data_IF_967320690646
#
_entry.id   IF_967320690646
#
_cell.length_a   1.000
_cell.length_b   1.000
_cell.length_c   1.000
_cell.angle_alpha   90.00
_cell.angle_beta   90.00
_cell.angle_gamma   90.00
#
_symmetry.space_group_name_H-M   'P 1'
#
loop_
_entity.id
_entity.type
_entity.pdbx_description
1 polymer ?
#
# COMPACT_ATOMS: atom_id res chain seq x y z
N UNK A 1 21.07 13.06 2.34
CA UNK A 1 20.40 13.06 3.17
C UNK A 1 18.89 12.07 2.65
N UNK A 2 18.83 11.22 3.86
CA UNK A 2 18.05 10.39 3.36
C UNK A 2 15.85 11.04 3.35
N UNK A 3 15.76 10.39 2.66
CA UNK A 3 14.38 10.73 2.92
C UNK A 3 13.16 9.93 2.77
N UNK A 4 11.74 10.22 3.60
CA UNK A 4 11.46 9.01 4.31
C UNK A 4 11.12 7.56 3.62
N UNK A 5 10.87 7.92 2.34
CA UNK A 5 10.50 7.20 0.96
C UNK A 5 11.36 6.05 0.98
N UNK A 6 12.80 6.57 1.15
CA UNK A 6 13.98 5.75 0.40
C UNK A 6 14.34 5.01 2.03
N UNK A 7 14.19 5.18 3.39
CA UNK A 7 14.02 4.49 4.41
C UNK A 7 13.30 3.45 4.51
N UNK A 8 11.83 3.57 4.15
CA UNK A 8 10.92 2.75 4.21
C UNK A 8 11.13 1.45 2.83
N UNK A 9 11.50 1.88 1.52
CA UNK A 9 12.10 1.00 0.14
C UNK A 9 13.28 0.17 1.02
N UNK A 10 14.42 0.86 1.38
CA UNK A 10 15.37 -0.07 2.14
C UNK A 10 15.46 -0.86 3.39
N UNK A 11 14.37 -0.67 3.94
CA UNK A 11 13.83 -1.40 4.97
C UNK A 11 13.16 -2.62 4.41
N UNK A 12 12.00 -2.50 3.45
CA UNK A 12 11.41 -3.56 2.91
C UNK A 12 12.81 -4.79 1.97
N UNK A 13 13.24 -4.00 1.44
CA UNK A 13 14.22 -4.57 0.65
C UNK A 13 15.61 -5.62 1.84
N UNK A 14 15.67 -4.95 3.13
CA UNK A 14 16.31 -5.87 3.82
C UNK A 14 15.56 -7.12 4.52
N UNK A 15 14.34 -6.87 4.82
CA UNK A 15 13.25 -8.00 5.28
C UNK A 15 12.91 -9.15 4.18
N UNK A 16 12.54 -8.56 2.82
CA UNK A 16 12.99 -9.41 1.77
C UNK A 16 13.91 -10.10 1.62
N UNK A 17 15.00 -9.85 1.14
CA UNK A 17 16.40 -10.81 1.50
C UNK A 17 17.20 -11.18 2.54
N UNK A 18 16.47 -10.94 3.58
CA UNK A 18 16.35 -12.21 5.01
C UNK A 18 15.09 -13.65 4.53
N UNK A 19 14.31 -13.14 3.95
CA UNK A 19 12.59 -14.00 3.44
C UNK A 19 13.46 -15.37 2.45
N UNK A 20 14.19 -14.05 1.31
CA UNK A 20 14.82 -15.09 0.41
C UNK A 20 15.95 -15.95 1.06
N UNK A 21 16.20 -15.26 2.17
CA UNK A 21 17.49 -15.80 2.32
C UNK A 21 17.06 -17.17 3.01
N UNK A 22 16.14 -17.40 3.50
CA UNK A 22 15.38 -18.75 4.45
C UNK A 22 14.76 -19.57 3.70
N UNK A 23 13.95 -18.75 2.71
CA UNK A 23 13.50 -19.58 1.39
C UNK A 23 14.82 -20.39 0.97
N UNK A 24 16.22 -19.83 0.45
CA UNK A 24 16.98 -20.59 -0.13
C UNK A 24 17.68 -21.82 0.43
N UNK A 25 17.36 -21.37 1.82
CA UNK A 25 17.67 -22.36 2.97
C UNK A 25 16.97 -23.77 3.05
N UNK A 26 15.52 -23.37 3.24
CA UNK A 26 14.58 -24.33 2.85
C UNK A 26 14.37 -25.56 1.70
N UNK A 27 14.85 -25.10 0.61
CA UNK A 27 14.98 -25.23 -0.40
C UNK A 27 16.22 -26.60 -1.37
N UNK A 28 17.21 -26.01 -0.43
CA UNK A 28 18.57 -26.92 -0.28
C UNK A 28 18.76 -27.69 1.03
N UNK A 29 17.41 -28.04 1.85
CA UNK A 29 17.54 -28.90 2.66
C UNK A 29 18.81 -29.00 3.49
N UNK A 30 19.02 -27.67 3.89
CA UNK A 30 20.84 -27.69 5.43
C UNK A 30 20.67 -28.47 6.25
N UNK A 31 21.48 -29.11 6.65
CA UNK A 31 20.79 -29.06 7.88
C UNK A 31 20.69 -27.43 8.78
N UNK A 32 19.31 -27.84 9.63
CA UNK A 32 18.75 -26.83 10.16
C UNK A 32 19.23 -26.76 11.31
N UNK A 33 19.46 -25.84 11.99
CA UNK A 33 20.05 -25.13 13.39
C UNK A 33 18.45 -25.32 14.32
N UNK A 34 17.36 -25.23 13.63
CA UNK A 34 15.91 -24.73 14.20
C UNK A 34 15.16 -25.63 13.33
N UNK A 35 14.17 -25.86 13.60
CA UNK A 35 12.87 -27.06 12.82
C UNK A 35 12.51 -26.15 11.79
N UNK A 36 12.54 -27.34 10.86
CA UNK A 36 12.15 -26.36 9.19
C UNK A 36 10.64 -25.47 9.54
N UNK A 37 9.48 -26.13 10.40
CA UNK A 37 8.35 -25.17 10.25
C UNK A 37 8.62 -23.70 10.99
N UNK A 38 9.33 -23.90 11.85
CA UNK A 38 9.96 -22.32 12.76
C UNK A 38 10.36 -21.29 11.55
N UNK A 39 11.11 -21.88 10.45
CA UNK A 39 11.86 -21.34 9.46
C UNK A 39 10.71 -21.11 9.07
N UNK A 40 9.55 -21.33 8.14
CA UNK A 40 8.83 -21.12 7.24
C UNK A 40 7.89 -20.15 8.37
N UNK A 41 7.34 -19.98 9.43
CA UNK A 41 6.46 -18.96 9.98
C UNK A 41 7.53 -17.84 10.44
N UNK A 42 8.96 -17.78 9.95
CA UNK A 42 9.89 -17.02 10.61
C UNK A 42 10.28 -16.08 9.31
N UNK A 43 10.61 -17.09 7.97
CA UNK A 43 9.79 -16.39 6.41
C UNK A 43 9.07 -15.71 6.27
N UNK A 44 7.63 -16.11 6.76
CA UNK A 44 6.40 -15.59 6.64
C UNK A 44 6.37 -13.87 7.41
N UNK A 45 6.39 -14.28 8.42
CA UNK A 45 6.94 -12.70 9.03
C UNK A 45 7.98 -11.72 8.50
N UNK A 46 9.03 -12.17 8.12
CA UNK A 46 9.94 -10.83 7.18
C UNK A 46 9.27 -10.59 5.78
N UNK A 47 8.31 -11.72 5.35
CA UNK A 47 7.67 -11.36 4.35
C UNK A 47 6.64 -10.26 4.12
N UNK A 48 5.74 -10.52 5.63
CA UNK A 48 4.81 -9.52 6.19
C UNK A 48 5.37 -8.33 6.12
N UNK A 49 6.74 -8.38 7.12
CA UNK A 49 7.09 -6.53 7.73
C UNK A 49 7.84 -6.04 6.30
N UNK A 50 8.05 -6.64 5.41
CA UNK A 50 8.74 -5.88 3.67
C UNK A 50 7.79 -5.76 2.97
N UNK A 51 6.34 -6.62 2.97
CA UNK A 51 4.96 -6.13 2.69
C UNK A 51 4.57 -4.63 3.31
N UNK A 52 4.58 -4.77 4.35
CA UNK A 52 4.27 -3.32 5.37
C UNK A 52 4.99 -2.01 5.18
N UNK A 53 6.20 -2.28 5.11
CA UNK A 53 7.42 -1.38 4.30
C UNK A 53 6.93 -1.09 2.89
N UNK A 54 6.66 -1.63 2.00
CA UNK A 54 6.50 -0.79 1.36
C UNK A 54 5.48 -0.38 0.89
N UNK A 55 4.37 -0.79 1.69
CA UNK A 55 3.06 -0.22 1.61
C UNK A 55 3.19 1.09 1.84
N UNK A 56 3.72 1.45 3.03
CA UNK A 56 4.32 2.87 3.48
C UNK A 56 4.80 3.87 2.87
N UNK A 57 5.97 3.07 2.39
CA UNK A 57 6.87 3.64 0.75
C UNK A 57 5.84 4.28 -0.23
N UNK A 58 4.83 3.36 -0.84
CA UNK A 58 3.75 3.76 -1.67
C UNK A 58 3.00 4.54 -1.26
N UNK A 59 2.41 4.23 -0.06
CA UNK A 59 1.17 5.35 0.26
C UNK A 59 2.10 6.49 0.13
N UNK A 60 3.39 6.84 0.56
CA UNK A 60 4.19 8.55 0.92
C UNK A 60 3.86 8.85 -0.58
N UNK A 61 4.42 8.17 -1.75
CA UNK A 61 4.01 8.47 -3.32
C UNK A 61 2.39 8.40 -4.02
N UNK A 62 1.96 7.75 -3.23
CA UNK A 62 0.79 7.72 -3.12
C UNK A 62 -0.57 8.47 -2.98
N UNK A 63 -0.11 9.26 -2.28
CA UNK A 63 -1.37 10.57 -1.42
C UNK A 63 -1.05 11.71 -2.28
N UNK A 64 -0.09 11.84 -3.41
CA UNK A 64 -0.06 12.40 -4.65
C UNK A 64 -1.16 11.83 -5.78
N UNK A 65 -0.94 10.53 -5.87
CA UNK A 65 -2.00 9.98 -6.70
C UNK A 65 -3.52 9.74 -6.27
N UNK A 66 -3.81 10.32 -5.17
CA UNK A 66 -5.08 10.13 -4.83
C UNK A 66 -5.52 12.15 -4.80
N UNK A 67 -4.50 12.69 -4.14
CA UNK A 67 -4.71 13.77 -3.96
C UNK A 67 -5.05 14.39 -5.45
N UNK A 68 -4.40 13.92 -6.37
CA UNK A 68 -4.27 15.09 -7.91
C UNK A 68 -5.32 14.37 -8.94
N UNK A 69 -5.67 13.45 -8.93
CA UNK A 69 -6.97 12.80 -9.95
C UNK A 69 -8.01 13.48 -9.00
N UNK A 70 -8.75 13.09 -7.48
CA UNK A 70 -9.88 14.08 -7.06
C UNK A 70 -9.56 15.17 -6.95
N UNK A 71 -8.52 16.13 -7.24
CA UNK A 71 -8.43 17.16 -6.93
C UNK A 71 -8.38 18.03 -8.38
N UNK A 72 -8.52 17.24 -9.27
CA UNK A 72 -8.63 17.78 -11.08
C UNK A 72 -10.11 17.72 -11.04
N UNK A 73 -10.54 16.35 -10.68
CA UNK A 73 -11.91 16.06 -10.88
C UNK A 73 -12.98 17.33 -10.15
N UNK A 74 -12.55 17.37 -8.89
CA UNK A 74 -13.81 18.48 -8.12
C UNK A 74 -13.29 19.97 -8.67
N UNK A 75 -12.53 20.20 -9.48
CA UNK A 75 -12.40 21.41 -9.90
C UNK A 75 -13.00 21.60 -11.48
N UNK A 76 -13.16 20.37 -12.42
CA UNK A 76 -13.57 20.18 -13.38
C UNK A 76 -14.80 20.11 -13.36
N UNK A 77 -16.02 19.43 -12.15
CA UNK A 77 -17.07 18.97 -12.15
C UNK A 77 -17.74 20.26 -11.72
N UNK A 78 -17.35 20.95 -11.14
CA UNK A 78 -17.85 22.25 -10.21
C UNK A 78 -18.81 21.44 -9.45
N UNK A 79 -18.14 20.09 -8.84
CA UNK A 79 -19.05 19.77 -7.57
C UNK A 79 -18.64 20.27 -6.57
N UNK A 80 -19.14 20.56 -5.18
CA UNK A 80 -19.04 20.73 -3.92
C UNK A 80 -18.67 20.29 -3.04
N UNK A 81 -17.12 19.53 -3.24
CA UNK A 81 -16.90 18.54 -2.42
C UNK A 81 -16.24 18.99 -0.87
N UNK A 82 -15.59 20.03 -1.31
CA UNK A 82 -14.77 20.68 -0.15
C UNK A 82 -14.66 20.04 1.40
N UNK A 83 -16.15 19.42 1.58
CA UNK A 83 -15.84 18.98 3.14
C UNK A 83 -15.36 17.76 2.87
N UNK A 84 -15.62 16.81 2.36
CA UNK A 84 -15.31 15.22 1.72
C UNK A 84 -13.42 15.44 1.50
N UNK A 85 -13.33 16.89 1.02
CA UNK A 85 -11.83 16.49 0.15
C UNK A 85 -11.05 17.21 1.69
N UNK A 86 -11.63 18.16 2.15
CA UNK A 86 -11.04 18.81 3.84
C UNK A 86 -10.76 17.55 4.51
N UNK A 87 -11.97 16.57 5.06
CA UNK A 87 -11.71 15.70 5.69
C UNK A 87 -10.95 14.46 5.05
N UNK A 88 -10.46 13.95 3.79
CA UNK A 88 -9.91 13.12 3.02
C UNK A 88 -8.16 13.68 3.42
N UNK A 89 -8.09 14.94 3.20
CA UNK A 89 -6.87 15.61 3.53
C UNK A 89 -6.78 15.74 4.72
N UNK A 90 -7.39 15.92 5.60
CA UNK A 90 -7.16 15.78 7.49
C UNK A 90 -6.83 14.25 7.88
N UNK A 91 -7.24 12.79 7.43
CA UNK A 91 -6.98 11.95 7.51
C UNK A 91 -5.36 11.19 7.23
N UNK A 92 -5.17 11.77 6.25
CA UNK A 92 -3.88 11.74 5.04
C UNK A 92 -2.81 12.37 5.54
N UNK A 93 -3.34 13.26 5.87
CA UNK A 93 -1.79 14.24 7.51
C UNK A 93 -1.99 13.40 8.35
N UNK A 94 -2.91 13.29 9.10
CA UNK A 94 -2.55 11.74 10.35
C UNK A 94 -1.92 10.88 9.50
N UNK A 95 -2.49 10.27 8.95
CA UNK A 95 -1.43 9.08 8.08
C UNK A 95 0.13 9.19 7.93
N UNK A 96 0.38 10.31 7.23
CA UNK A 96 1.73 10.42 6.85
C UNK A 96 2.58 11.03 8.07
N UNK A 97 1.95 11.92 8.90
CA UNK A 97 2.30 11.92 9.92
C UNK A 97 2.98 10.86 11.15
N UNK A 98 1.98 9.56 11.10
CA UNK A 98 2.21 8.69 12.08
C UNK A 98 3.00 7.73 10.69
N UNK A 99 3.41 7.63 9.68
CA UNK A 99 4.12 7.31 8.86
C UNK A 99 5.75 8.15 8.95
N UNK A 100 5.68 9.49 9.36
CA UNK A 100 6.95 9.87 9.46
C UNK A 100 7.78 10.51 10.32
N UNK A 101 6.81 10.29 11.66
CA UNK A 101 7.44 10.75 12.93
C UNK A 101 8.61 9.30 13.58
N UNK A 102 9.80 9.88 13.33
CA UNK A 102 10.81 8.93 13.60
C UNK A 102 10.61 8.57 14.89
N UNK A 103 10.21 8.98 16.35
CA UNK A 103 9.99 8.24 18.05
C UNK A 103 8.93 7.32 17.52
N UNK A 104 8.09 7.36 16.88
CA UNK A 104 7.42 6.19 16.88
C UNK A 104 7.60 5.58 15.42
N UNK A 105 8.60 5.48 14.75
CA UNK A 105 8.87 4.88 14.22
C UNK A 105 10.36 3.61 14.74
N UNK A 106 11.25 4.38 15.29
CA UNK A 106 12.16 4.18 16.12
C UNK A 106 11.32 3.12 17.21
N UNK A 107 10.19 3.16 17.62
CA UNK A 107 9.74 2.49 19.09
C UNK A 107 8.44 1.72 17.95
N UNK A 108 8.20 1.82 16.99
CA UNK A 108 7.40 1.06 16.21
C UNK A 108 7.77 0.36 14.73
N UNK A 109 9.15 0.43 14.08
CA UNK A 109 9.93 -0.24 13.06
C UNK A 109 9.02 -2.30 13.95
N UNK A 110 8.80 -2.16 15.03
CA UNK A 110 8.61 -3.48 15.12
C UNK A 110 7.41 -4.09 14.69
N UNK A 111 6.46 -3.23 14.33
CA UNK A 111 4.73 -3.85 13.64
C UNK A 111 4.08 -2.30 13.72
N UNK A 112 3.43 -1.68 12.81
CA UNK A 112 2.35 -1.14 12.66
C UNK A 112 1.27 -1.27 12.45
N UNK A 113 0.25 -1.96 12.59
CA UNK A 113 -0.98 -3.17 11.49
C UNK A 113 -1.75 -1.82 11.22
N UNK A 114 -2.36 -1.88 9.18
CA UNK A 114 -2.87 -1.49 9.21
C UNK A 114 -4.17 -1.14 9.39
N UNK A 115 -4.97 -2.24 10.10
CA UNK A 115 -5.86 -2.08 10.90
C UNK A 115 -5.88 -1.17 11.91
N UNK A 116 -4.69 -0.15 12.74
CA UNK A 116 -4.44 0.34 13.80
C UNK A 116 -4.56 1.79 13.35
N UNK A 117 -4.21 1.59 11.93
CA UNK A 117 -3.88 2.90 11.35
C UNK A 117 -4.89 4.33 10.95
N UNK A 118 -4.40 4.96 10.76
CA UNK A 118 -5.03 5.99 9.53
C UNK A 118 -5.72 5.42 8.36
N UNK A 119 -5.37 4.57 7.71
CA UNK A 119 -5.46 3.71 6.51
C UNK A 119 -6.62 3.43 6.48
N UNK A 120 -7.61 2.58 7.45
CA UNK A 120 -9.03 2.43 7.00
C UNK A 120 -10.20 3.35 6.61
N UNK A 121 -9.63 4.46 7.65
CA UNK A 121 -10.58 5.81 7.68
C UNK A 121 -10.14 6.80 5.94
N UNK A 122 -8.64 6.77 5.64
CA UNK A 122 -8.37 7.27 4.89
C UNK A 122 -9.14 6.66 3.41
N UNK A 123 -9.35 5.08 3.16
CA UNK A 123 -9.97 4.20 2.15
C UNK A 123 -11.40 4.47 2.12
N UNK A 124 -12.07 4.93 3.35
CA UNK A 124 -13.12 4.85 3.33
C UNK A 124 -13.35 6.58 3.02
N UNK A 125 -12.47 7.38 3.40
CA UNK A 125 -12.96 9.21 2.95
C UNK A 125 -12.85 9.25 1.84
N UNK A 126 -11.61 8.51 1.30
CA UNK A 126 -11.48 8.32 -0.59
C UNK A 126 -13.00 7.37 -1.21
N UNK A 127 -13.27 6.61 -0.31
CA UNK A 127 -14.74 6.13 -1.38
C UNK A 127 -15.69 6.61 -1.38
N UNK A 128 -15.53 7.92 -0.46
CA UNK A 128 -17.23 8.98 -0.14
C UNK A 128 -17.00 9.57 -1.41
N UNK A 129 -15.79 10.53 -1.66
CA UNK A 129 -15.17 11.70 -2.46
C UNK A 129 -15.65 10.58 -3.83
N UNK A 130 -14.76 9.79 -4.32
CA UNK A 130 -15.15 9.18 -5.24
C UNK A 130 -16.84 8.92 -5.86
N UNK A 131 -17.47 8.41 -4.90
CA UNK A 131 -18.97 8.67 -4.88
C UNK A 131 -19.73 9.78 -5.35
N UNK A 132 -19.02 10.64 -4.57
CA UNK A 132 -20.18 12.23 -4.53
C UNK A 132 -19.42 12.83 -6.03
N UNK A 133 -18.46 12.58 -6.59
CA UNK A 133 -17.87 12.77 -8.28
C UNK A 133 -18.16 11.45 -9.54
N UNK A 134 -19.28 10.44 -8.97
CA UNK A 134 -19.63 9.55 -9.87
C UNK A 134 -18.90 8.39 -9.95
N UNK A 135 -17.48 8.56 -9.65
CA UNK A 135 -16.96 7.14 -9.77
C UNK A 135 -17.47 5.83 -9.15
N UNK A 136 -18.60 5.52 -9.40
CA UNK A 136 -18.85 3.74 -8.11
C UNK A 136 -18.53 3.05 -8.40
N UNK A 137 -17.68 2.53 -9.25
CA UNK A 137 -16.86 0.94 -9.35
C UNK A 137 -15.52 1.55 -8.44
N UNK A 138 -14.79 2.83 -8.35
CA UNK A 138 -13.76 2.70 -7.75
C UNK A 138 -14.30 3.00 -6.25
N UNK A 139 -15.35 4.11 -5.75
CA UNK A 139 -15.59 3.76 -4.70
C UNK A 139 -15.92 2.48 -3.75
N UNK A 140 -16.58 1.79 -4.42
CA UNK A 140 -16.99 0.70 -4.33
C UNK A 140 -15.59 -0.03 -3.94
N UNK A 141 -14.25 -0.15 -4.41
CA UNK A 141 -13.05 -1.12 -4.32
C UNK A 141 -12.08 -0.45 -2.91
N UNK A 142 -12.83 1.01 -2.83
CA UNK A 142 -11.93 1.84 -1.83
C UNK A 142 -12.85 1.08 -0.35
N UNK A 143 -13.99 1.07 -0.39
CA UNK A 143 -14.60 1.07 0.62
C UNK A 143 -14.55 -0.64 1.14
N UNK A 144 -14.70 -1.44 -0.08
CA UNK A 144 -14.13 -3.13 0.62
C UNK A 144 -13.18 -3.42 1.17
N UNK A 145 -11.86 -2.12 0.67
CA UNK A 145 -10.60 -2.30 0.88
C UNK A 145 -10.68 -1.91 2.44
N UNK A 146 -11.08 -0.46 2.67
CA UNK A 146 -11.48 0.12 3.97
C UNK A 146 -12.32 -0.90 5.38
N UNK A 147 -12.80 -2.21 4.67
CA UNK A 147 -13.47 -3.13 5.83
C UNK A 147 -13.30 -4.01 5.70
N UNK A 148 -12.11 -4.91 4.55
CA UNK A 148 -10.98 -5.78 5.08
C UNK A 148 -10.08 -5.50 5.97
N UNK A 149 -9.44 -3.53 5.86
CA UNK A 149 -8.27 -3.42 7.22
C UNK A 149 -8.91 -3.45 8.46
N UNK A 150 -10.13 -3.19 8.67
CA UNK A 150 -10.71 -2.83 9.67
C UNK A 150 -11.27 -4.91 10.44
N UNK A 151 -10.94 -6.02 9.71
CA UNK A 151 -11.24 -7.03 10.23
C UNK A 151 -10.14 -7.99 10.36
N UNK A 152 -10.63 -7.92 11.85
CA UNK A 152 -9.21 -8.96 12.61
C UNK A 152 -8.25 -10.09 11.94
N UNK A 153 -8.90 -10.95 10.89
CA UNK A 153 -8.34 -11.91 10.47
C UNK A 153 -9.29 -11.64 8.86
N UNK A 154 -8.67 -12.21 7.63
CA UNK A 154 -8.61 -12.51 6.62
C UNK A 154 -8.50 -13.83 6.02
N UNK A 155 -9.32 -14.67 5.28
CA UNK A 155 -9.13 -16.04 4.14
C UNK A 155 -8.08 -15.30 3.34
N UNK A 156 -7.52 -16.60 2.50
CA UNK A 156 -6.52 -15.69 1.06
C UNK A 156 -7.47 -15.83 -0.30
N UNK A 157 -8.66 -16.43 -0.15
CA UNK A 157 -9.84 -16.34 -0.79
C UNK A 157 -10.15 -15.15 -0.92
N UNK A 158 -10.61 -14.54 0.04
CA UNK A 158 -11.29 -13.09 0.35
C UNK A 158 -10.07 -12.01 -0.21
N UNK A 159 -9.14 -11.94 -0.04
CA UNK A 159 -7.87 -11.34 -0.72
C UNK A 159 -7.89 -11.53 -2.44
N UNK A 160 -7.86 -12.98 -2.62
CA UNK A 160 -8.38 -13.22 -4.13
C UNK A 160 -9.22 -12.80 -5.01
N UNK A 161 -10.72 -13.45 -4.34
CA UNK A 161 -11.38 -12.16 -5.21
C UNK A 161 -11.69 -10.56 -5.03
N UNK A 162 -11.12 -10.13 -3.89
CA UNK A 162 -11.09 -8.55 -3.61
C UNK A 162 -10.17 -7.97 -5.08
N UNK A 163 -8.87 -8.68 -4.89
CA UNK A 163 -7.90 -8.65 -6.29
C UNK A 163 -8.41 -8.95 -7.55
N UNK A 164 -9.33 -9.70 -7.80
CA UNK A 164 -9.77 -9.61 -9.17
C UNK A 164 -10.82 -8.64 -9.34
N UNK A 165 -11.24 -8.40 -8.01
CA UNK A 165 -12.14 -7.11 -8.59
C UNK A 165 -11.76 -5.87 -9.07
N UNK A 166 -10.56 -5.54 -7.79
CA UNK A 166 -9.91 -4.68 -8.30
C UNK A 166 -9.35 -4.43 -9.49
N UNK A 167 -9.04 -5.52 -10.32
CA UNK A 167 -8.37 -5.87 -11.76
C UNK A 167 -9.27 -5.70 -12.41
N UNK A 168 -10.35 -5.72 -12.33
CA UNK A 168 -11.75 -4.64 -13.09
C UNK A 168 -12.18 -3.99 -13.31
N UNK A 169 -11.77 -3.28 -12.07
CA UNK A 169 -11.89 -2.04 -11.79
C UNK A 169 -11.26 -1.19 -12.34
N UNK A 170 -11.75 -0.19 -12.87
CA UNK A 170 -11.43 1.01 -14.17
C UNK A 170 -10.82 2.39 -12.85
N UNK A 171 -10.07 3.19 -12.45
CA UNK A 171 -9.83 3.91 -11.72
C UNK A 171 -10.16 4.98 -12.08
N UNK A 172 -9.06 5.67 -12.53
CA UNK A 172 -9.08 7.33 -13.46
C UNK A 172 -9.68 7.08 -14.42
N UNK A 173 -9.47 6.05 -15.22
CA UNK A 173 -9.60 6.60 -17.30
C UNK A 173 -10.88 6.37 -17.38
N UNK A 174 -12.01 6.00 -16.59
CA UNK A 174 -13.49 5.86 -16.62
C UNK A 174 -13.88 7.73 -16.54
N UNK A 175 -13.59 8.61 -15.57
CA UNK A 175 -12.96 9.47 -15.16
C UNK A 175 -12.40 10.48 -15.86
N UNK A 176 -11.91 10.11 -16.39
CA UNK A 176 -10.93 10.60 -16.99
C UNK A 176 -11.36 10.91 -18.80
N UNK A 177 -12.42 9.72 -19.67
CA UNK A 177 -12.47 9.99 -20.46
C UNK A 177 -14.17 10.72 -20.70
N UNK A 178 -14.83 10.96 -19.64
CA UNK A 178 -15.63 12.06 -19.31
C UNK A 178 -15.50 13.06 -19.19
N UNK A 179 -14.22 13.58 -19.11
CA UNK A 179 -13.63 14.87 -18.95
C UNK A 179 -13.43 15.51 -20.35
N UNK A 180 -12.35 14.52 -21.01
CA UNK A 180 -12.36 14.25 -22.54
C UNK A 180 -13.18 14.59 -23.50
N UNK A 181 -14.66 13.82 -23.15
CA UNK A 181 -15.62 14.44 -23.67
C UNK A 181 -16.32 15.72 -23.84
N UNK A 182 -15.87 15.98 -22.44
CA UNK A 182 -16.11 17.63 -21.92
C UNK A 182 -15.14 18.98 -22.55
N UNK A 183 -14.01 18.11 -22.85
CA UNK A 183 -13.22 19.28 -23.46
C UNK A 183 -12.09 18.75 -24.08
N UNK A 184 -12.91 18.71 -26.02
CA UNK A 184 -12.31 17.85 -26.76
C UNK A 184 -11.09 18.74 -27.41
N UNK A 185 -10.57 20.17 -26.90
CA UNK A 185 -9.44 20.85 -27.26
C UNK A 185 -7.96 20.68 -26.08
N UNK A 186 -8.50 19.50 -25.40
CA UNK A 186 -6.94 19.17 -24.66
C UNK A 186 -6.01 18.57 -25.67
N UNK A 187 -4.69 19.53 -25.74
CA UNK A 187 -3.94 19.29 -26.82
C UNK A 187 -2.93 17.74 -25.89
N UNK A 188 -2.79 17.10 -26.24
CA UNK A 188 -1.83 15.92 -25.54
C UNK A 188 -2.53 14.61 -24.83
N UNK A 189 -3.65 14.80 -25.65
CA UNK A 189 -4.74 13.20 -25.22
C UNK A 189 -3.75 12.38 -25.17
N UNK A 190 -2.76 12.11 -26.27
CA UNK A 190 -2.27 10.45 -26.08
C UNK A 190 -1.02 10.61 -24.97
N UNK A 191 -0.18 11.36 -24.27
CA UNK A 191 0.21 12.11 -23.09
C UNK A 191 -0.52 11.36 -22.13
N UNK A 192 -1.79 12.05 -21.83
CA UNK A 192 -2.58 12.11 -20.92
C UNK A 192 -3.26 11.05 -20.45
N UNK A 193 -3.61 10.37 -21.95
CA UNK A 193 -4.02 8.71 -21.97
C UNK A 193 -3.35 7.70 -20.95
N UNK A 194 -1.95 7.48 -21.26
CA UNK A 194 -0.81 6.63 -20.96
C UNK A 194 -0.30 7.27 -19.29
N UNK A 195 -0.52 8.16 -19.03
CA UNK A 195 -0.59 8.87 -17.79
C UNK A 195 -1.29 8.28 -16.56
N UNK A 196 -2.60 8.36 -17.09
CA UNK A 196 -3.87 7.86 -16.45
C UNK A 196 -3.63 6.23 -16.37
N UNK A 197 -3.62 5.96 -17.63
CA UNK A 197 -3.29 4.49 -17.30
C UNK A 197 -2.22 3.89 -16.74
N UNK A 198 -1.36 4.83 -16.74
CA UNK A 198 0.32 4.68 -15.80
C UNK A 198 -0.71 4.34 -14.02
N UNK A 199 -1.47 5.32 -13.88
CA UNK A 199 -1.56 5.80 -12.72
C UNK A 199 -2.73 4.75 -11.94
N UNK A 200 -3.41 4.36 -12.45
CA UNK A 200 -4.42 3.00 -12.61
C UNK A 200 -3.82 1.60 -12.32
N UNK A 201 -2.95 1.22 -13.24
CA UNK A 201 -2.41 0.38 -12.96
C UNK A 201 -1.03 0.49 -11.42
N UNK A 202 -0.84 1.68 -11.43
CA UNK A 202 -0.21 1.75 -10.27
C UNK A 202 -1.01 1.79 -8.57
N UNK A 203 -2.30 2.38 -8.99
CA UNK A 203 -3.36 2.55 -7.67
C UNK A 203 -3.58 0.77 -7.50
N UNK A 204 -3.99 -0.08 -8.48
CA UNK A 204 -4.07 -1.75 -7.84
C UNK A 204 -2.69 -2.26 -7.52
N UNK A 205 -1.53 -1.85 -7.99
CA UNK A 205 -0.73 -2.75 -7.40
C UNK A 205 -0.63 -2.00 -5.70
N UNK A 206 -1.10 -0.78 -5.46
CA UNK A 206 -0.93 -0.43 -3.88
C UNK A 206 -2.06 -1.31 -3.41
N UNK A 207 -3.61 -1.18 -4.26
CA UNK A 207 -4.63 -2.23 -3.11
C UNK A 207 -4.03 -3.44 -3.38
N UNK A 208 -3.58 -4.07 -3.74
CA UNK A 208 -3.12 -5.18 -3.60
C UNK A 208 -2.16 -5.65 -2.66
N UNK A 209 -1.33 -5.05 -2.35
CA UNK A 209 -0.08 -4.82 -0.97
C UNK A 209 -0.72 -4.65 0.02
N UNK A 210 -1.82 -3.75 -0.37
CA UNK A 210 -3.09 -3.11 1.51
C UNK A 210 -3.69 -4.46 1.60
N UNK A 211 -3.89 -5.39 0.52
CA UNK A 211 -4.55 -6.74 0.76
C UNK A 211 -3.48 -7.72 1.50
N UNK A 212 -2.37 -8.14 1.03
CA UNK A 212 -1.27 -8.70 1.34
C UNK A 212 -0.63 -8.32 2.60
N UNK A 213 -0.60 -7.11 2.92
CA UNK A 213 -0.40 -6.60 4.19
C UNK A 213 -1.38 -6.93 5.03
N UNK A 214 -2.49 -6.64 5.17
CA UNK A 214 -3.37 -7.12 6.39
C UNK A 214 -3.76 -8.93 6.31
N UNK A 215 -3.32 -9.14 5.22
CA UNK A 215 -3.44 -10.69 5.20
C UNK A 215 -2.41 -11.08 6.19
N UNK A 216 -0.92 -11.05 5.90
CA UNK A 216 0.16 -11.26 6.59
C UNK A 216 0.20 -10.59 8.07
N UNK A 217 -0.82 -9.59 8.36
CA UNK A 217 -0.58 -8.58 9.78
C UNK A 217 -0.30 -9.82 10.60
N UNK A 218 -1.00 -11.25 10.64
CA UNK A 218 -0.50 -11.95 12.10
C UNK A 218 1.08 -12.74 12.30
N UNK A 219 1.69 -12.73 10.87
CA UNK A 219 2.64 -12.77 10.43
C UNK A 219 3.63 -12.40 11.25
N UNK A 220 3.25 -10.60 11.10
CA UNK A 220 4.51 -9.69 11.33
C UNK A 220 4.29 -9.64 12.88
N UNK A 221 3.30 -10.19 13.68
CA UNK A 221 3.47 -10.27 14.93
C UNK A 221 4.08 -11.53 15.86
N UNK A 222 3.19 -12.88 15.27
CA UNK A 222 3.12 -14.06 15.93
C UNK A 222 4.58 -14.93 15.12
N UNK A 223 5.11 -14.63 13.69
CA UNK A 223 6.04 -15.81 13.10
C UNK A 223 7.19 -15.75 14.00
N UNK A 224 7.58 -14.70 14.36
CA UNK A 224 8.74 -14.44 15.51
C UNK A 224 8.71 -15.59 16.41
N UNK A 225 7.65 -15.62 16.91
CA UNK A 225 7.60 -16.44 18.07
C UNK A 225 6.33 -17.52 18.01
N UNK A 226 7.08 -18.48 17.40
CA UNK A 226 6.31 -20.27 17.21
C UNK A 226 6.32 -20.85 18.15
N UNK A 227 7.08 -21.00 19.30
CA UNK A 227 6.88 -21.63 20.63
C UNK A 227 5.25 -20.72 21.29
N UNK A 228 5.10 -19.72 21.00
CA UNK A 228 3.89 -19.03 22.08
C UNK A 228 2.70 -19.18 21.09
N UNK A 229 2.77 -19.92 20.02
CA UNK A 229 1.63 -20.05 19.16
C UNK A 229 0.28 -20.27 20.26
N UNK A 230 -0.62 -19.79 19.84
CA UNK A 230 -2.46 -20.38 20.05
C UNK A 230 -2.38 -21.36 18.54
N UNK A 231 -3.31 -22.72 19.03
CA UNK A 231 -3.84 -23.30 18.19
C UNK A 231 -4.75 -22.92 16.50
N UNK A 232 -4.95 -21.43 17.18
CA UNK A 232 -6.02 -20.62 15.96
C UNK A 232 -4.84 -19.37 15.40
N UNK A 233 -4.06 -18.85 15.59
CA UNK A 233 -2.94 -18.36 15.33
C UNK A 233 -1.95 -19.32 14.61
N UNK A 234 -1.36 -20.73 14.95
CA UNK A 234 -0.80 -21.99 14.36
C UNK A 234 -1.37 -22.07 12.58
N UNK A 235 -2.51 -22.15 12.69
CA UNK A 235 -3.88 -22.60 11.55
C UNK A 235 -4.04 -21.49 10.56
N UNK A 236 -3.77 -20.51 11.30
CA UNK A 236 -3.42 -19.10 10.04
C UNK A 236 -2.08 -19.33 9.78
N UNK A 237 -1.10 -19.25 10.29
CA UNK A 237 0.23 -18.73 9.86
C UNK A 237 0.44 -20.10 8.92
N UNK A 238 -0.28 -21.56 9.04
CA UNK A 238 0.06 -22.18 7.95
C UNK A 238 -1.01 -22.14 6.40
N UNK A 239 -2.04 -21.61 6.98
CA UNK A 239 -2.56 -21.22 5.54
C UNK A 239 -1.99 -19.87 4.86
N UNK A 240 -1.39 -19.24 5.17
CA UNK A 240 -0.13 -17.71 4.79
C UNK A 240 0.97 -19.06 4.32
N UNK A 241 1.06 -19.91 4.75
CA UNK A 241 2.70 -20.63 4.62
C UNK A 241 2.55 -21.45 3.20
N UNK A 242 0.84 -21.66 3.20
CA UNK A 242 0.20 -22.44 1.57
C UNK A 242 0.50 -21.84 1.01
N UNK A 243 -0.10 -20.40 1.13
CA UNK A 243 -0.13 -19.30 -0.07
C UNK A 243 0.97 -18.49 -0.38
N UNK A 244 2.13 -18.35 0.49
CA UNK A 244 3.06 -17.66 0.39
C UNK A 244 4.12 -17.55 -0.94
N UNK A 245 3.69 -18.11 -1.47
CA UNK A 245 4.44 -18.57 -2.84
C UNK A 245 4.37 -17.23 -4.13
N UNK A 246 3.03 -16.98 -3.99
CA UNK A 246 2.53 -15.79 -4.56
C UNK A 246 3.01 -14.67 -4.13
N UNK A 247 2.38 -14.71 -2.84
CA UNK A 247 2.19 -13.06 -2.24
C UNK A 247 4.30 -12.65 -2.76
N UNK A 248 5.23 -13.49 -2.44
CA UNK A 248 6.91 -13.46 -1.95
C UNK A 248 6.82 -13.00 -3.37
N UNK A 249 6.46 -13.94 -4.75
CA UNK A 249 7.06 -13.72 -6.35
C UNK A 249 6.60 -11.98 -6.67
N UNK A 250 5.04 -11.68 -6.25
CA UNK A 250 4.76 -10.27 -6.17
C UNK A 250 5.13 -9.10 -5.09
N UNK A 251 5.78 -9.65 -4.59
CA UNK A 251 6.95 -8.35 -2.88
C UNK A 251 8.39 -8.74 -3.78
N UNK A 252 8.89 -9.25 -4.76
CA UNK A 252 9.87 -10.18 -5.50
C UNK A 252 9.89 -8.64 -6.60
N UNK A 253 8.31 -9.20 -7.46
CA UNK A 253 8.11 -8.06 -8.38
C UNK A 253 8.22 -6.23 -8.00
N UNK A 254 7.66 -6.21 -7.00
CA UNK A 254 7.55 -4.78 -6.68
C UNK A 254 9.28 -4.48 -5.87
N UNK A 255 9.39 -5.14 -5.17
CA UNK A 255 11.41 -4.34 -4.59
C UNK A 255 11.76 -4.56 -5.89
N UNK A 256 12.06 -5.25 -6.88
CA UNK A 256 12.85 -5.22 -8.24
C UNK A 256 12.91 -3.48 -8.56
N UNK A 257 11.09 -3.47 -9.09
CA UNK A 257 10.58 -1.88 -9.64
C UNK A 257 11.57 -0.90 -8.68
N UNK A 258 10.86 -0.71 -7.04
CA UNK A 258 11.25 0.19 -6.45
C UNK A 258 12.79 0.42 -6.78
N UNK A 259 13.35 -0.65 -6.70
CA UNK A 259 14.84 -0.78 -6.17
C UNK A 259 15.68 0.07 -7.37
N UNK A 260 14.97 0.03 -8.48
CA UNK A 260 15.38 0.91 -9.82
C UNK A 260 15.37 2.39 -10.00
N UNK A 261 13.69 2.58 -9.18
CA UNK A 261 13.71 3.68 -8.59
C UNK A 261 14.33 4.53 -7.95
N UNK A 262 15.57 3.44 -6.80
CA UNK A 262 16.19 4.10 -5.88
C UNK A 262 17.42 4.54 -6.33
N UNK A 263 17.61 4.27 -7.66
CA UNK A 263 18.58 4.37 -8.43
C UNK A 263 18.32 5.89 -9.66
N UNK A 264 17.08 6.31 -9.23
CA UNK A 264 16.69 7.29 -10.30
C UNK A 264 17.12 8.62 -9.42
N UNK A 265 17.78 9.28 -9.46
CA UNK A 265 18.34 10.69 -8.73
C UNK A 265 17.29 11.95 -9.10
N UNK A 266 16.71 12.02 -9.95
CA UNK A 266 15.73 12.79 -10.57
C UNK A 266 14.27 12.13 -9.95
N UNK A 267 13.87 11.32 -9.87
CA UNK A 267 12.83 10.36 -8.77
C UNK A 267 12.88 10.94 -7.35
N UNK A 268 13.86 10.42 -6.85
CA UNK A 268 14.53 10.75 -5.63
C UNK A 268 14.05 12.25 -5.54
N UNK A 269 15.01 13.26 -6.08
CA UNK A 269 14.93 14.45 -5.94
C UNK A 269 13.49 14.85 -5.61
N UNK A 270 12.07 14.72 -7.34
CA UNK A 270 11.09 15.36 -7.10
C UNK A 270 10.22 14.44 -6.26
N UNK A 271 10.57 12.96 -5.26
CA UNK A 271 9.74 12.87 -4.42
C UNK A 271 10.21 13.53 -2.73
N UNK A 272 11.54 14.31 -2.64
CA UNK A 272 12.11 15.21 -1.70
C UNK A 272 11.35 16.32 -2.03
N UNK A 273 11.22 17.05 -2.94
CA UNK A 273 10.49 18.17 -3.19
C UNK A 273 9.19 18.21 -2.87
N UNK A 274 8.77 16.71 -2.64
CA UNK A 274 7.10 16.72 -2.66
C UNK A 274 6.93 16.07 -1.21
N UNK A 275 8.13 15.51 -0.68
CA UNK A 275 7.94 15.05 1.19
C UNK A 275 8.01 16.59 1.87
N UNK A 276 8.73 17.54 1.40
CA UNK A 276 9.02 18.84 1.63
C UNK A 276 7.57 19.64 1.57
N UNK A 277 6.93 19.57 0.65
CA UNK A 277 5.86 20.91 -0.04
C UNK A 277 4.30 19.87 0.76
N UNK A 278 4.55 18.92 0.94
CA UNK A 278 3.82 17.72 2.02
C UNK A 278 3.54 19.25 3.31
N UNK A 279 5.00 18.57 4.18
CA UNK A 279 5.57 19.04 5.46
C UNK A 279 5.33 20.57 5.18
N UNK A 280 5.48 21.55 4.47
CA UNK A 280 5.34 23.05 4.74
C UNK A 280 3.28 22.43 4.56
N UNK A 281 3.04 22.55 3.82
CA UNK A 281 1.05 22.04 3.80
C UNK A 281 0.67 21.75 5.31
N UNK A 282 1.26 20.47 5.90
CA UNK A 282 0.94 19.88 7.27
C UNK A 282 1.33 21.09 8.32
N UNK A 283 2.48 21.71 8.20
CA UNK A 283 2.54 23.19 8.92
C UNK A 283 2.11 24.64 8.93
N UNK A 284 1.50 25.12 8.13
CA UNK A 284 0.59 26.17 7.32
C UNK A 284 -0.80 26.36 7.88
N UNK A 285 -1.50 25.22 8.39
CA UNK A 285 -3.09 25.06 8.37
C UNK A 285 -3.38 24.95 10.12
N UNK A 286 -2.37 25.42 11.01
CA UNK A 286 -2.68 26.06 12.19
C UNK A 286 -3.16 26.91 12.62
#
# INVERSE_FOLDING_TARGET
MSNTFYEYVKNALSQLDVAISIENQLLRKQQFLSDPRDLEFIKVSHLARASESFVKALLLIYALIFVLPISFIALKENVNVKQEYEELEFELRNLVKDYTNKEKLMRKISHYPASKSHLPIVMKKAADLLRRIGAKEPAKAYEKISKILLNESISYDTVKETRVFISKTTFLKEIYSNLLLKNPEMKDQYEIDIAFSMADLGIQALLDFLLYTKYLEIASVKGQYPASLSEKEENQLYEIVEHQKEIMDNIKTLGKALKILLENEEFLERVKEFEEAVKYFLETKD
#
